data_IF_780390551487
#
_entry.id   IF_780390551487
#
_cell.length_a   1.000
_cell.length_b   1.000
_cell.length_c   1.000
_cell.angle_alpha   90.00
_cell.angle_beta   90.00
_cell.angle_gamma   90.00
#
_symmetry.space_group_name_H-M   'P 1'
#
loop_
_entity.id
_entity.type
_entity.pdbx_description
1 polymer ?
#
# COMPACT_ATOMS: atom_id res chain seq x y z
N UNK A 1 78.34 7.99 13.62
CA UNK A 1 76.91 7.94 14.19
C UNK A 1 75.45 7.42 13.14
N UNK A 2 74.93 6.68 13.61
CA UNK A 2 74.14 6.27 12.61
C UNK A 2 73.02 6.77 12.44
N UNK A 3 71.98 7.05 11.85
CA UNK A 3 70.89 7.88 11.72
C UNK A 3 69.16 7.28 12.48
N UNK A 4 68.57 8.08 12.91
CA UNK A 4 67.48 7.33 13.46
C UNK A 4 66.27 7.08 12.74
N UNK A 5 65.57 5.80 12.50
CA UNK A 5 64.61 6.35 11.93
C UNK A 5 63.36 7.16 12.25
N UNK A 6 62.77 7.15 11.01
CA UNK A 6 61.40 8.60 10.81
C UNK A 6 60.59 7.21 11.68
N UNK A 7 60.02 7.84 12.32
CA UNK A 7 58.50 7.54 12.69
C UNK A 7 57.57 7.74 11.78
N UNK A 8 56.94 6.72 11.75
CA UNK A 8 55.54 6.20 10.72
C UNK A 8 54.91 7.20 10.88
N UNK A 9 54.19 8.34 10.36
CA UNK A 9 53.39 9.10 10.52
C UNK A 9 51.72 8.11 10.96
N UNK A 10 50.81 8.80 12.07
CA UNK A 10 49.73 7.93 12.13
C UNK A 10 48.87 7.92 10.85
N UNK A 11 48.56 6.24 10.88
CA UNK A 11 47.52 6.18 9.86
C UNK A 11 46.09 7.04 10.51
N UNK A 12 45.44 7.95 9.66
CA UNK A 12 44.11 8.43 10.01
C UNK A 12 43.38 7.57 9.63
N UNK A 13 42.93 6.85 10.39
CA UNK A 13 41.56 6.07 10.54
C UNK A 13 40.43 7.00 10.79
N UNK A 14 40.27 7.57 9.46
CA UNK A 14 39.13 7.96 9.18
C UNK A 14 37.96 7.29 9.67
N UNK A 15 37.71 7.48 10.83
CA UNK A 15 36.30 7.07 11.78
C UNK A 15 35.43 7.87 10.96
N UNK A 16 34.48 7.44 9.88
CA UNK A 16 33.81 8.12 9.32
C UNK A 16 32.13 7.66 10.43
N UNK A 17 31.63 8.77 11.15
CA UNK A 17 30.47 7.91 11.35
C UNK A 17 29.34 7.84 11.09
N UNK A 18 29.03 6.75 11.62
CA UNK A 18 27.84 6.55 10.88
C UNK A 18 26.92 5.81 11.64
N UNK A 19 25.68 6.57 10.98
CA UNK A 19 24.09 6.63 11.69
C UNK A 19 23.65 5.37 12.61
N UNK A 20 23.84 5.31 13.69
CA UNK A 20 22.98 4.15 14.05
C UNK A 20 21.70 3.81 14.04
N UNK A 21 21.39 3.26 12.24
CA UNK A 21 20.15 2.76 11.74
C UNK A 21 19.39 1.39 12.63
N UNK A 22 17.94 1.45 12.21
CA UNK A 22 17.66 0.61 13.15
C UNK A 22 17.29 -0.47 11.83
N UNK A 23 16.91 -1.78 12.33
CA UNK A 23 16.97 -3.02 11.99
C UNK A 23 16.19 -2.54 10.34
N UNK A 24 15.37 -2.17 10.47
CA UNK A 24 14.19 -1.96 9.87
C UNK A 24 14.95 -0.69 8.58
N UNK A 25 15.31 -0.34 9.23
CA UNK A 25 15.80 1.11 7.90
C UNK A 25 17.17 0.08 7.08
N UNK A 26 18.06 -0.42 7.91
CA UNK A 26 18.93 -1.09 7.05
C UNK A 26 18.45 -2.33 5.82
N UNK A 27 17.43 -2.77 5.81
CA UNK A 27 17.12 -3.85 4.95
C UNK A 27 15.69 -2.90 4.03
N UNK A 28 16.06 -1.33 4.29
CA UNK A 28 15.06 -0.82 3.23
C UNK A 28 15.99 -0.38 1.98
N UNK A 29 15.59 -0.72 1.10
CA UNK A 29 16.48 -0.30 -0.68
C UNK A 29 15.89 1.08 -1.46
N UNK A 30 16.58 1.73 -1.92
CA UNK A 30 16.07 2.51 -2.90
C UNK A 30 15.08 2.06 -3.48
N UNK A 31 14.17 3.19 -3.82
CA UNK A 31 12.53 3.20 -4.77
C UNK A 31 13.27 3.01 -6.26
N UNK A 32 12.91 1.83 -7.05
CA UNK A 32 13.13 1.54 -8.33
C UNK A 32 12.39 2.55 -9.27
N UNK A 33 11.03 2.94 -8.70
CA UNK A 33 10.09 4.31 -9.11
C UNK A 33 10.86 5.19 -9.50
N UNK A 34 11.35 5.63 -8.65
CA UNK A 34 11.96 6.53 -8.50
C UNK A 34 13.27 7.12 -9.15
N UNK A 35 13.83 6.25 -9.54
CA UNK A 35 15.30 5.98 -10.43
C UNK A 35 14.63 5.82 -11.85
N UNK A 36 13.85 5.60 -12.08
CA UNK A 36 13.03 5.14 -13.48
C UNK A 36 12.55 6.62 -13.59
N UNK A 37 11.25 7.29 -12.69
CA UNK A 37 11.29 8.62 -12.77
C UNK A 37 12.07 9.95 -13.04
N UNK A 38 13.50 9.32 -12.80
CA UNK A 38 14.78 10.05 -12.98
C UNK A 38 14.79 10.22 -15.03
N UNK A 39 14.90 9.08 -15.37
CA UNK A 39 14.89 8.70 -16.75
C UNK A 39 13.92 10.04 -17.63
N UNK A 40 12.58 9.43 -16.98
CA UNK A 40 11.64 10.08 -17.66
C UNK A 40 11.46 11.74 -17.74
N UNK A 41 12.21 11.95 -17.19
CA UNK A 41 12.36 14.12 -16.86
C UNK A 41 12.89 14.35 -18.12
N UNK A 42 13.64 13.40 -18.69
CA UNK A 42 14.55 13.94 -20.06
C UNK A 42 13.79 14.34 -21.28
N UNK A 43 14.31 15.23 -21.87
CA UNK A 43 13.28 16.15 -23.01
C UNK A 43 13.33 14.93 -24.05
N UNK A 44 12.03 14.48 -24.98
CA UNK A 44 11.88 13.96 -26.22
C UNK A 44 11.53 12.45 -25.37
N UNK A 45 11.47 11.92 -24.33
CA UNK A 45 10.93 10.74 -23.80
C UNK A 45 9.75 11.04 -23.56
N UNK A 46 8.73 10.01 -24.63
CA UNK A 46 7.35 9.75 -24.36
C UNK A 46 7.71 8.78 -22.94
N UNK A 47 6.85 8.80 -21.66
CA UNK A 47 6.99 7.60 -21.04
C UNK A 47 5.55 6.85 -20.38
N UNK A 48 5.68 5.61 -20.48
CA UNK A 48 4.56 4.62 -20.21
C UNK A 48 4.75 3.74 -19.11
N UNK A 49 5.67 4.94 -17.96
CA UNK A 49 6.31 4.74 -16.76
C UNK A 49 5.90 5.41 -15.88
N UNK A 50 5.11 4.94 -14.75
CA UNK A 50 4.76 5.82 -13.36
C UNK A 50 3.50 6.46 -13.36
N UNK A 51 3.17 6.11 -14.19
CA UNK A 51 1.09 6.47 -13.93
C UNK A 51 0.74 7.65 -13.90
N UNK A 52 1.54 8.96 -14.31
CA UNK A 52 1.32 9.91 -13.61
C UNK A 52 -0.12 10.49 -14.21
N UNK A 53 -1.11 11.46 -13.23
CA UNK A 53 -2.31 11.85 -13.70
C UNK A 53 -2.13 12.99 -14.77
N UNK A 54 -2.63 13.24 -15.59
CA UNK A 54 -2.51 14.43 -16.59
C UNK A 54 -2.81 15.72 -15.24
N UNK A 55 -2.03 16.56 -15.63
CA UNK A 55 -2.05 17.87 -15.17
C UNK A 55 -3.47 18.85 -15.29
N UNK A 56 -3.67 18.89 -16.65
CA UNK A 56 -5.06 19.09 -17.17
C UNK A 56 -6.23 19.54 -16.53
N UNK A 57 -6.14 17.62 -15.88
CA UNK A 57 -7.48 17.33 -15.41
C UNK A 57 -7.38 17.69 -13.90
N UNK A 58 -6.64 18.23 -13.20
CA UNK A 58 -6.50 18.41 -12.18
C UNK A 58 -7.32 19.87 -11.59
N UNK A 59 -8.46 19.44 -10.81
CA UNK A 59 -9.76 20.46 -10.43
C UNK A 59 -9.21 21.74 -9.48
N UNK A 60 -8.41 22.47 -9.93
CA UNK A 60 -7.68 23.95 -9.48
C UNK A 60 -8.18 24.76 -8.99
N UNK A 61 -9.94 25.07 -10.24
CA UNK A 61 -10.20 26.62 -9.48
C UNK A 61 -11.40 25.83 -8.55
N UNK A 62 -11.79 24.33 -8.44
CA UNK A 62 -12.85 24.08 -7.86
C UNK A 62 -12.06 24.05 -6.08
N UNK A 63 -10.49 23.65 -5.95
CA UNK A 63 -9.91 23.21 -5.23
C UNK A 63 -9.64 24.93 -4.79
N UNK A 64 -9.29 25.82 -5.07
CA UNK A 64 -8.91 27.60 -4.88
C UNK A 64 -10.36 28.02 -4.41
N UNK A 65 -11.79 27.81 -4.75
CA UNK A 65 -13.05 28.18 -4.59
C UNK A 65 -13.37 27.60 -3.05
N UNK A 66 -13.24 25.99 -3.06
CA UNK A 66 -13.35 25.20 -1.60
C UNK A 66 -12.41 25.76 -0.41
N UNK A 67 -11.08 25.96 -1.16
CA UNK A 67 -10.24 26.16 0.05
C UNK A 67 -10.46 27.98 0.71
N UNK A 68 -10.78 29.22 -0.38
CA UNK A 68 -10.99 30.17 -0.19
C UNK A 68 -12.56 30.16 1.29
N UNK A 69 -13.85 29.67 0.67
CA UNK A 69 -15.00 29.44 1.47
C UNK A 69 -14.17 28.69 2.88
N UNK A 70 -13.64 28.06 3.00
CA UNK A 70 -13.23 27.17 3.84
C UNK A 70 -12.63 27.89 4.81
N UNK A 71 -11.41 28.80 4.54
CA UNK A 71 -10.92 29.76 5.07
C UNK A 71 -11.24 30.92 6.02
N UNK A 72 -12.53 31.47 5.08
CA UNK A 72 -13.33 32.82 5.10
C UNK A 72 -14.71 32.20 6.35
N UNK A 73 -15.37 31.30 6.22
CA UNK A 73 -16.08 30.69 6.88
C UNK A 73 -15.60 29.88 8.36
N UNK A 74 -14.71 28.96 8.07
CA UNK A 74 -14.59 27.70 8.93
C UNK A 74 -12.82 28.01 9.73
N UNK A 75 -12.24 29.05 9.40
CA UNK A 75 -10.51 28.94 9.73
C UNK A 75 -10.01 28.05 10.77
N UNK A 76 -11.19 28.45 12.20
CA UNK A 76 -11.07 27.77 13.48
C UNK A 76 -11.44 26.61 13.53
N UNK A 77 -11.42 25.92 12.64
CA UNK A 77 -11.75 24.76 13.09
C UNK A 77 -10.72 23.91 11.69
N UNK A 78 -10.33 24.74 10.29
CA UNK A 78 -9.85 23.92 9.63
C UNK A 78 -8.34 23.95 9.95
N UNK A 79 -8.18 24.88 10.53
CA UNK A 79 -6.56 25.48 11.05
C UNK A 79 -6.53 24.93 12.59
N UNK A 80 -7.59 24.24 12.70
CA UNK A 80 -6.92 23.70 14.55
C UNK A 80 -6.59 22.47 14.27
N UNK A 81 -6.38 21.66 15.52
CA UNK A 81 -5.92 20.08 15.71
C UNK A 81 -7.03 19.29 15.62
N UNK A 82 -7.18 18.27 14.55
CA UNK A 82 -8.27 17.71 14.39
C UNK A 82 -8.50 16.04 15.08
N UNK A 83 -9.34 15.69 15.23
CA UNK A 83 -9.87 14.18 15.61
C UNK A 83 -8.50 13.48 14.94
N UNK A 84 -7.76 12.18 15.77
CA UNK A 84 -6.67 11.39 14.77
C UNK A 84 -7.71 10.91 13.84
N UNK A 85 -8.87 10.04 14.05
CA UNK A 85 -9.43 9.46 12.68
C UNK A 85 -10.08 10.23 11.66
N UNK A 86 -9.71 11.96 11.70
CA UNK A 86 -9.69 12.73 10.66
C UNK A 86 -11.45 13.23 10.88
N UNK A 87 -11.79 14.42 10.30
CA UNK A 87 -12.82 15.14 9.99
C UNK A 87 -14.40 13.87 10.16
N UNK A 88 -15.53 14.17 10.61
CA UNK A 88 -16.25 13.54 11.04
C UNK A 88 -16.73 13.37 10.00
N UNK A 89 -17.50 14.90 9.43
CA UNK A 89 -17.98 15.02 8.15
C UNK A 89 -17.51 14.24 6.85
N UNK A 90 -16.25 14.26 6.36
CA UNK A 90 -15.67 13.57 5.63
C UNK A 90 -16.03 11.84 5.93
N UNK A 91 -15.38 11.58 6.96
CA UNK A 91 -15.72 9.81 7.40
C UNK A 91 -17.20 9.47 6.83
N UNK A 92 -18.31 10.73 7.18
CA UNK A 92 -20.00 10.62 7.01
C UNK A 92 -20.11 10.17 5.47
N UNK A 93 -19.39 11.05 4.77
CA UNK A 93 -19.17 11.55 3.44
C UNK A 93 -18.64 10.38 2.74
N UNK A 94 -17.35 9.20 2.66
CA UNK A 94 -16.60 8.37 2.43
C UNK A 94 -18.00 6.83 2.88
N UNK A 95 -18.41 6.82 4.35
CA UNK A 95 -19.32 6.31 4.09
C UNK A 95 -20.67 5.69 3.47
N UNK A 96 -21.24 6.81 2.95
CA UNK A 96 -22.21 7.09 2.31
C UNK A 96 -21.75 6.81 0.66
N UNK A 97 -20.54 7.40 0.33
CA UNK A 97 -19.84 7.17 -0.87
C UNK A 97 -19.42 5.12 -0.91
N UNK A 98 -18.96 4.48 -0.01
CA UNK A 98 -18.66 2.91 -0.08
C UNK A 98 -19.98 2.36 -0.13
N UNK A 99 -21.21 2.46 0.66
CA UNK A 99 -22.65 1.99 0.32
C UNK A 99 -22.80 1.68 -0.82
N UNK A 100 -22.28 2.81 -1.76
CA UNK A 100 -22.59 2.59 -3.09
C UNK A 100 -21.93 1.21 -3.66
N UNK A 101 -21.01 0.78 -3.19
CA UNK A 101 -20.44 0.09 -3.57
C UNK A 101 -20.63 -1.18 -3.06
N UNK A 102 -21.30 -1.20 -1.82
CA UNK A 102 -22.22 -2.41 -0.74
C UNK A 102 -21.09 -2.37 0.39
N UNK A 103 -20.84 -1.65 0.49
CA UNK A 103 -19.71 -1.44 1.80
C UNK A 103 -20.24 -0.50 2.82
N UNK A 104 -21.08 -1.86 3.99
CA UNK A 104 -21.43 -0.58 5.16
C UNK A 104 -20.65 -1.13 5.85
N UNK A 105 -20.49 0.19 6.60
CA UNK A 105 -19.73 0.53 7.30
C UNK A 105 -19.55 1.79 8.53
N UNK A 106 -20.13 1.53 9.40
CA UNK A 106 -20.03 2.45 10.35
C UNK A 106 -18.85 3.84 10.53
N UNK A 107 -19.08 5.15 10.62
CA UNK A 107 -17.93 5.85 10.41
C UNK A 107 -16.62 5.81 11.67
N UNK A 108 -16.87 5.07 12.49
CA UNK A 108 -16.14 4.96 13.61
C UNK A 108 -15.22 3.76 13.09
N UNK A 109 -15.33 3.33 12.53
CA UNK A 109 -14.18 2.11 11.43
C UNK A 109 -13.80 2.88 10.28
N UNK A 110 -13.75 3.78 9.76
CA UNK A 110 -13.45 4.71 8.93
C UNK A 110 -11.93 5.86 9.92
N UNK A 111 -10.97 5.28 9.28
CA UNK A 111 -9.87 5.99 9.34
C UNK A 111 -9.27 7.26 8.09
N UNK A 112 -9.31 8.35 8.35
CA UNK A 112 -8.77 8.95 7.22
C UNK A 112 -6.87 9.40 7.36
N UNK A 113 -6.18 8.97 6.43
CA UNK A 113 -4.79 8.86 5.81
C UNK A 113 -4.29 9.59 4.97
N UNK A 114 -2.97 10.15 4.80
CA UNK A 114 -2.18 11.13 3.87
C UNK A 114 -2.10 10.05 3.15
N UNK A 115 -3.12 9.66 2.34
CA UNK A 115 -2.95 8.92 1.28
C UNK A 115 -2.46 6.94 1.66
N UNK A 116 -2.88 6.45 0.61
CA UNK A 116 -2.60 4.74 0.73
C UNK A 116 -1.27 4.39 1.31
N UNK A 117 -0.39 5.50 1.34
CA UNK A 117 1.47 4.83 1.94
C UNK A 117 1.45 4.87 3.26
N UNK A 118 0.39 5.51 3.82
CA UNK A 118 0.14 5.47 5.08
C UNK A 118 -0.74 4.24 6.08
N UNK A 119 -1.46 4.44 5.33
CA UNK A 119 -2.66 3.39 5.44
C UNK A 119 -1.98 1.52 5.60
N UNK A 120 -0.98 1.57 4.51
CA UNK A 120 -0.17 0.76 4.35
C UNK A 120 0.84 0.21 5.77
N UNK A 121 1.66 1.67 5.83
CA UNK A 121 2.37 1.68 7.16
C UNK A 121 1.84 1.67 8.45
N UNK A 122 0.80 1.42 8.51
CA UNK A 122 -0.21 1.11 9.66
C UNK A 122 -0.58 -0.34 9.53
N UNK A 123 -0.88 -0.78 8.31
CA UNK A 123 -1.52 -2.21 8.15
C UNK A 123 -0.33 -2.40 9.09
N UNK A 124 0.88 -2.41 8.08
CA UNK A 124 1.72 -2.98 8.72
C UNK A 124 2.60 -2.91 10.17
N UNK A 125 2.53 -1.75 10.72
CA UNK A 125 2.72 -1.42 12.18
C UNK A 125 1.86 -2.36 12.53
N UNK A 126 0.31 -2.84 12.57
CA UNK A 126 -0.21 -3.07 13.68
C UNK A 126 0.16 -4.47 13.39
N UNK A 127 -0.11 -5.12 12.52
CA UNK A 127 0.16 -6.70 11.70
C UNK A 127 1.35 -7.61 11.99
N UNK A 128 2.49 -7.06 11.61
CA UNK A 128 3.47 -7.41 11.49
C UNK A 128 4.53 -6.98 12.65
N UNK A 129 5.33 -8.53 12.84
CA UNK A 129 6.24 -8.22 13.67
C UNK A 129 7.44 -9.43 12.09
N UNK A 130 8.91 -9.24 12.65
CA UNK A 130 9.95 -9.39 11.89
C UNK A 130 9.79 -11.15 11.82
N UNK A 131 9.71 -11.70 10.30
CA UNK A 131 9.65 -13.09 10.13
C UNK A 131 8.16 -13.09 9.87
N UNK A 132 7.49 -12.71 10.24
CA UNK A 132 6.00 -12.82 9.70
C UNK A 132 5.93 -13.02 8.43
N UNK A 133 4.46 -13.58 7.80
CA UNK A 133 4.42 -14.08 6.32
C UNK A 133 3.18 -13.48 5.72
N UNK A 134 3.51 -12.45 4.39
CA UNK A 134 2.20 -12.14 4.18
C UNK A 134 2.75 -12.53 2.78
N UNK A 135 1.13 -13.04 1.94
CA UNK A 135 0.68 -13.63 0.78
C UNK A 135 0.60 -12.07 -0.26
N UNK A 136 1.20 -12.22 -1.40
CA UNK A 136 0.96 -11.02 -2.23
C UNK A 136 0.40 -11.95 -3.75
N UNK A 137 0.24 -10.75 -4.44
CA UNK A 137 0.36 -10.91 -5.67
C UNK A 137 1.62 -10.54 -6.42
N UNK A 138 2.02 -12.08 -7.43
CA UNK A 138 3.50 -11.41 -8.61
C UNK A 138 2.84 -11.37 -10.28
N UNK A 139 2.91 -10.08 -10.44
CA UNK A 139 3.68 -8.99 -9.71
C UNK A 139 3.12 -8.07 -8.93
N UNK A 140 3.31 -7.71 -7.96
CA UNK A 140 2.73 -6.85 -7.01
C UNK A 140 2.99 -5.05 -6.74
N UNK A 141 2.17 -4.30 -6.26
CA UNK A 141 2.55 -2.97 -6.03
C UNK A 141 3.62 -2.51 -5.40
N UNK A 142 4.90 -1.94 -5.93
CA UNK A 142 6.18 -1.81 -5.08
C UNK A 142 6.60 -1.33 -4.18
N UNK A 143 5.33 -0.13 -4.17
CA UNK A 143 5.49 0.37 -2.46
C UNK A 143 4.68 0.20 -1.48
N UNK A 144 4.02 -1.24 -1.94
CA UNK A 144 3.50 -1.99 -0.83
C UNK A 144 4.39 -2.89 -0.11
N UNK A 145 4.86 -3.33 -1.31
CA UNK A 145 5.90 -4.77 -1.19
C UNK A 145 7.83 -3.67 -0.07
N UNK A 146 8.06 -2.66 -0.37
CA UNK A 146 8.88 -1.60 0.06
C UNK A 146 8.15 -1.63 2.08
N UNK A 147 6.64 -1.22 1.94
CA UNK A 147 6.46 -1.43 3.46
C UNK A 147 6.27 -2.30 4.09
N UNK A 148 6.01 -3.30 3.43
CA UNK A 148 6.17 -4.89 3.88
C UNK A 148 7.59 -5.51 4.30
N UNK A 149 8.72 -5.21 3.62
CA UNK A 149 10.02 -5.48 3.92
C UNK A 149 10.79 -4.79 5.16
N UNK A 150 9.75 -3.50 5.21
CA UNK A 150 10.48 -2.68 6.01
C UNK A 150 9.95 -2.89 7.61
N UNK A 151 9.33 -3.81 7.40
CA UNK A 151 8.67 -4.78 8.43
C UNK A 151 9.44 -6.07 8.66
N UNK A 152 10.71 -6.31 7.97
CA UNK A 152 11.21 -7.62 7.96
C UNK A 152 9.81 -8.34 7.15
N UNK A 153 8.62 -8.18 7.22
CA UNK A 153 8.14 -9.70 6.65
C UNK A 153 8.80 -10.85 5.61
N UNK A 154 8.37 -11.30 5.55
CA UNK A 154 8.32 -12.76 4.42
C UNK A 154 7.29 -12.48 3.58
N UNK A 155 7.70 -12.03 2.38
CA UNK A 155 6.50 -11.76 1.13
C UNK A 155 6.41 -13.19 0.09
N UNK A 156 5.09 -14.32 0.21
CA UNK A 156 5.07 -15.43 -0.33
C UNK A 156 4.88 -14.76 -1.65
N UNK A 157 4.82 -14.96 -2.65
CA UNK A 157 4.19 -14.30 -4.04
C UNK A 157 2.94 -15.64 -4.72
N UNK A 158 1.93 -15.16 -5.17
CA UNK A 158 0.73 -15.96 -5.62
C UNK A 158 0.65 -15.48 -6.88
N UNK A 159 0.91 -16.38 -8.21
CA UNK A 159 1.36 -15.56 -9.86
C UNK A 159 -0.37 -15.09 -10.31
N UNK A 160 -0.43 -14.42 -11.23
CA UNK A 160 -2.08 -13.88 -12.16
C UNK A 160 -2.18 -14.76 -13.20
N UNK A 161 -3.13 -14.61 -13.34
CA UNK A 161 -3.95 -15.18 -14.60
C UNK A 161 -4.46 -13.60 -15.28
N UNK A 162 -5.25 -14.51 -16.51
CA UNK A 162 -6.44 -13.55 -17.09
C UNK A 162 -7.80 -12.76 -15.80
N UNK A 163 -7.73 -13.75 -14.73
CA UNK A 163 -9.08 -13.66 -14.28
C UNK A 163 -8.31 -13.25 -12.10
N UNK A 164 -6.65 -12.65 -12.68
CA UNK A 164 -6.29 -12.11 -11.73
C UNK A 164 -5.80 -13.47 -10.76
N UNK A 165 -5.59 -12.85 -9.07
CA UNK A 165 -4.97 -13.88 -8.35
C UNK A 165 -5.20 -15.43 -8.64
N UNK A 166 -3.97 -16.23 -8.52
CA UNK A 166 -4.34 -17.25 -8.89
C UNK A 166 -5.11 -18.41 -7.61
N UNK A 167 -6.43 -18.21 -7.49
CA UNK A 167 -6.52 -18.84 -6.24
C UNK A 167 -6.28 -20.41 -6.00
N UNK A 168 -5.94 -21.43 -6.89
CA UNK A 168 -5.81 -22.89 -7.04
C UNK A 168 -4.35 -22.79 -6.14
N UNK A 169 -3.33 -22.39 -6.35
CA UNK A 169 -2.17 -21.51 -5.96
C UNK A 169 -1.98 -20.90 -4.79
N UNK A 170 -3.13 -20.32 -4.54
CA UNK A 170 -3.29 -19.35 -3.08
C UNK A 170 -3.54 -20.19 -2.18
N UNK A 171 -4.33 -21.24 -2.74
CA UNK A 171 -4.96 -22.87 -2.06
C UNK A 171 -3.73 -23.30 -1.00
N UNK A 172 -3.13 -23.99 -2.32
CA UNK A 172 -2.04 -24.79 -2.12
C UNK A 172 -0.64 -23.94 -1.12
N UNK A 173 -0.35 -22.94 -1.28
CA UNK A 173 0.19 -21.96 -0.51
C UNK A 173 0.25 -21.75 0.79
N UNK A 174 -1.65 -21.83 1.18
CA UNK A 174 -1.95 -21.55 2.33
C UNK A 174 -2.03 -23.16 3.29
N UNK A 175 -2.28 -24.25 2.65
CA UNK A 175 -2.03 -25.24 2.86
C UNK A 175 -0.73 -25.78 2.96
N UNK A 176 0.27 -25.21 2.42
CA UNK A 176 1.86 -25.36 2.41
C UNK A 176 2.50 -24.63 3.72
N UNK A 177 2.35 -23.56 3.92
CA UNK A 177 2.57 -22.53 5.14
C UNK A 177 1.72 -23.10 6.63
N UNK A 178 0.27 -23.86 6.22
CA UNK A 178 -0.08 -24.19 6.99
C UNK A 178 0.91 -25.72 8.21
N UNK A 179 0.94 -26.43 6.90
CA UNK A 179 1.76 -28.01 7.40
C UNK A 179 3.07 -27.77 7.84
N UNK A 180 4.18 -26.37 7.53
CA UNK A 180 4.93 -26.13 8.11
C UNK A 180 4.83 -25.36 9.81
N UNK A 181 3.59 -24.84 10.25
CA UNK A 181 2.91 -24.45 11.60
C UNK A 181 3.27 -22.82 11.46
N UNK A 182 2.99 -22.49 9.92
CA UNK A 182 3.00 -20.84 9.62
C UNK A 182 1.33 -20.66 9.03
N UNK A 183 1.39 -18.90 9.40
CA UNK A 183 -0.20 -18.81 9.45
C UNK A 183 0.36 -16.94 8.63
N UNK A 184 0.43 -16.74 7.04
CA UNK A 184 0.28 -15.11 7.09
C UNK A 184 -0.85 -14.82 8.12
N UNK A 185 -0.06 -13.56 8.28
CA UNK A 185 -0.72 -12.32 8.59
C UNK A 185 -1.83 -11.66 7.66
N UNK A 186 -2.06 -11.44 6.57
CA UNK A 186 -2.40 -11.25 6.39
C UNK A 186 -2.57 -11.58 4.01
N UNK A 187 -3.08 -12.06 3.33
CA UNK A 187 -3.03 -11.13 1.53
C UNK A 187 -3.55 -10.59 1.35
N UNK A 188 -2.57 -10.19 0.52
CA UNK A 188 -2.76 -8.12 0.23
C UNK A 188 -2.50 -8.20 -1.44
N UNK A 189 -4.17 -7.63 -2.05
CA UNK A 189 -4.30 -8.10 -3.13
C UNK A 189 -4.84 -6.27 -3.72
N UNK A 190 -4.96 -6.07 -4.87
CA UNK A 190 -5.40 -4.50 -6.01
C UNK A 190 -6.29 -5.81 -6.52
N UNK A 191 -7.64 -5.74 -6.53
CA UNK A 191 -8.21 -6.31 -7.08
C UNK A 191 -9.15 -5.88 -8.33
N UNK A 192 -9.00 -4.27 -8.25
CA UNK A 192 -9.30 -3.80 -9.52
C UNK A 192 -8.28 -2.90 -10.42
N UNK A 193 -7.75 -3.06 -11.68
CA UNK A 193 -6.41 -2.45 -12.60
C UNK A 193 -5.60 -2.76 -11.70
N UNK A 194 -4.90 -4.33 -11.70
CA UNK A 194 -4.09 -4.42 -10.52
C UNK A 194 -2.61 -3.50 -11.21
N UNK A 195 -2.15 -2.80 -10.14
CA UNK A 195 -0.36 -2.24 -10.52
C UNK A 195 0.45 -3.34 -10.68
N UNK A 196 1.09 -3.51 -10.71
CA UNK A 196 1.10 -3.30 -12.75
C UNK A 196 0.41 -3.75 -13.50
N UNK A 197 -0.29 -5.13 -13.27
CA UNK A 197 -0.46 -6.06 -14.40
C UNK A 197 -2.09 -4.96 -14.87
N UNK A 198 -3.05 -4.40 -15.00
CA UNK A 198 -3.70 -3.98 -15.26
C UNK A 198 -5.05 -4.89 -14.77
N UNK A 199 -4.91 -6.60 -14.77
CA UNK A 199 -5.88 -6.94 -14.20
C UNK A 199 -6.66 -6.86 -13.36
N UNK A 200 -8.16 -7.31 -13.39
CA UNK A 200 -8.99 -7.30 -12.31
C UNK A 200 -9.50 -8.53 -11.95
N UNK A 201 -9.64 -9.11 -10.81
CA UNK A 201 -9.70 -10.02 -9.87
C UNK A 201 -11.11 -10.45 -9.94
N UNK A 202 -11.54 -11.68 -10.79
CA UNK A 202 -12.97 -11.79 -11.11
C UNK A 202 -13.58 -11.98 -10.01
N UNK A 203 -15.00 -12.46 -10.22
CA UNK A 203 -16.37 -12.28 -9.14
C UNK A 203 -15.99 -13.67 -8.06
N UNK A 204 -15.73 -14.52 -9.29
CA UNK A 204 -15.60 -16.06 -8.52
C UNK A 204 -14.24 -15.86 -8.02
N UNK A 205 -12.76 -15.31 -8.21
CA UNK A 205 -11.78 -15.72 -7.34
C UNK A 205 -12.19 -14.69 -6.09
N UNK A 206 -12.33 -13.15 -6.30
CA UNK A 206 -13.15 -12.28 -5.26
C UNK A 206 -13.44 -13.49 -3.89
N UNK A 207 -14.55 -14.47 -4.40
CA UNK A 207 -15.22 -15.08 -3.29
C UNK A 207 -14.55 -16.08 -2.90
N UNK A 208 -13.75 -16.57 -3.53
CA UNK A 208 -12.47 -18.15 -3.32
C UNK A 208 -11.34 -17.47 -2.62
N UNK A 209 -11.04 -16.23 -2.61
CA UNK A 209 -9.85 -15.67 -2.17
C UNK A 209 -10.62 -15.48 -0.58
N UNK A 210 -11.83 -14.80 -0.23
CA UNK A 210 -12.27 -14.51 0.85
C UNK A 210 -12.86 -15.75 1.76
N UNK A 211 -13.22 -16.98 1.29
CA UNK A 211 -13.19 -18.68 1.59
C UNK A 211 -11.95 -19.04 1.93
N UNK A 212 -11.44 -19.04 1.37
CA UNK A 212 -9.81 -18.92 1.81
C UNK A 212 -9.48 -18.67 3.09
N UNK A 213 -9.46 -17.14 3.04
CA UNK A 213 -9.13 -16.21 4.16
C UNK A 213 -9.60 -16.78 5.63
N UNK A 214 -11.03 -17.51 5.46
CA UNK A 214 -11.61 -17.69 6.26
C UNK A 214 -11.15 -19.40 6.87
N UNK A 215 -11.25 -19.84 5.77
CA UNK A 215 -10.63 -21.38 6.04
C UNK A 215 -9.20 -21.25 7.05
N UNK A 216 -8.80 -20.74 6.44
CA UNK A 216 -7.19 -20.58 6.74
C UNK A 216 -7.36 -18.92 8.45
N UNK A 217 -7.98 -18.76 8.38
CA UNK A 217 -8.12 -17.23 9.72
C UNK A 217 -6.97 -16.16 9.29
N UNK A 218 -6.98 -16.33 8.33
CA UNK A 218 -5.85 -15.22 7.61
C UNK A 218 -7.13 -13.64 6.84
N UNK A 219 -6.70 -12.34 7.35
CA UNK A 219 -6.92 -11.46 6.89
C UNK A 219 -6.63 -11.07 5.44
N UNK A 220 -7.84 -10.21 4.78
CA UNK A 220 -7.12 -9.91 3.72
C UNK A 220 -7.39 -8.50 3.39
N UNK A 221 -6.10 -7.75 2.78
CA UNK A 221 -5.88 -6.63 2.83
C UNK A 221 -6.28 -5.80 1.11
N UNK A 222 -7.80 -5.47 1.19
CA UNK A 222 -7.74 -4.68 -0.42
C UNK A 222 -7.20 -3.58 -0.17
N UNK A 223 -6.45 -3.51 -1.38
CA UNK A 223 -5.99 -2.00 -1.58
C UNK A 223 -6.96 -1.80 -3.21
N UNK A 224 -7.60 -0.50 -3.52
CA UNK A 224 -8.40 -0.49 -4.55
C UNK A 224 -8.25 1.27 -4.48
N UNK A 225 -7.21 1.30 -5.39
CA UNK A 225 -7.09 3.09 -5.66
C UNK A 225 -7.88 3.15 -7.51
N UNK A 226 -7.88 2.31 -8.08
CA UNK A 226 -8.67 2.24 -9.49
C UNK A 226 -9.81 2.26 -9.62
N UNK A 227 -10.71 1.40 -8.96
CA UNK A 227 -12.08 0.81 -9.16
C UNK A 227 -13.04 2.11 -9.75
N UNK A 228 -13.11 3.01 -9.95
CA UNK A 228 -13.55 4.45 -10.63
C UNK A 228 -13.36 4.53 -11.45
N UNK A 229 -11.68 4.14 -11.92
CA UNK A 229 -11.21 4.46 -13.45
C UNK A 229 -11.80 3.10 -14.56
N UNK A 230 -13.27 2.69 -14.68
CA UNK A 230 -13.29 1.59 -15.26
C UNK A 230 -14.29 2.06 -16.30
N UNK A 231 -13.80 1.92 -17.56
CA UNK A 231 -14.37 2.73 -18.78
C UNK A 231 -15.30 1.53 -19.29
N UNK A 232 -15.23 0.28 -18.74
CA UNK A 232 -16.38 -0.53 -19.50
C UNK A 232 -16.61 -1.81 -18.79
N UNK A 233 -17.55 -2.15 -18.94
CA UNK A 233 -17.93 -3.15 -18.07
C UNK A 233 -18.28 -3.10 -16.85
N UNK A 234 -18.99 -3.96 -15.85
CA UNK A 234 -19.65 -3.55 -14.52
C UNK A 234 -18.16 -4.21 -13.78
N UNK A 235 -17.88 -3.46 -12.59
CA UNK A 235 -17.01 -3.65 -11.54
C UNK A 235 -17.82 -4.81 -10.23
N UNK A 236 -16.67 -6.04 -10.60
CA UNK A 236 -16.97 -6.47 -9.62
C UNK A 236 -17.33 -5.99 -8.09
N UNK A 237 -18.40 -6.75 -7.03
CA UNK A 237 -18.27 -6.21 -5.80
C UNK A 237 -16.80 -6.53 -4.89
N UNK A 238 -16.68 -5.19 -4.34
CA UNK A 238 -15.29 -5.26 -3.15
C UNK A 238 -15.35 -6.68 -2.63
N UNK A 239 -14.14 -7.28 -2.63
CA UNK A 239 -13.72 -7.83 -1.61
C UNK A 239 -14.42 -7.78 -0.18
N UNK A 240 -14.35 -6.55 0.45
CA UNK A 240 -15.12 -6.08 1.73
C UNK A 240 -16.41 -6.08 1.16
N UNK A 241 -17.32 -6.40 0.81
CA UNK A 241 -18.71 -6.40 0.59
C UNK A 241 -19.50 -7.07 0.83
N UNK A 242 -20.32 -7.35 1.99
CA UNK A 242 -20.87 -7.73 3.01
C UNK A 242 -19.37 -8.97 4.05
N UNK A 243 -18.57 -8.48 3.95
CA UNK A 243 -17.45 -8.72 5.10
C UNK A 243 -17.67 -7.90 6.19
N UNK A 244 -17.80 -8.68 7.45
CA UNK A 244 -18.12 -7.56 8.94
C UNK A 244 -16.71 -8.06 9.53
N UNK A 245 -15.76 -9.10 9.19
CA UNK A 245 -14.22 -9.44 9.70
C UNK A 245 -13.77 -9.84 9.59
N UNK A 246 -13.58 -10.11 8.16
CA UNK A 246 -12.62 -10.24 7.62
C UNK A 246 -11.31 -10.11 6.35
N UNK A 247 -12.27 -8.88 5.67
CA UNK A 247 -11.37 -7.72 5.37
C UNK A 247 -10.91 -6.47 5.30
N UNK A 248 -9.70 -5.77 5.38
CA UNK A 248 -9.70 -4.59 6.26
C UNK A 248 -9.31 -3.92 4.09
N UNK A 249 -10.05 -2.69 3.78
CA UNK A 249 -9.91 -2.21 2.75
C UNK A 249 -9.26 -0.67 2.92
N UNK A 250 -8.47 -0.51 2.49
CA UNK A 250 -7.24 0.89 1.53
C UNK A 250 -8.35 1.40 0.39
N UNK A 251 -9.13 2.52 0.64
CA UNK A 251 -9.41 3.10 -0.54
C UNK A 251 -8.65 4.68 -0.42
N UNK A 252 -8.51 5.15 -1.95
CA UNK A 252 -7.75 6.15 -2.37
C UNK A 252 -8.59 6.68 -3.12
#
# INVERSE_FOLDING_TARGET
MPARPRKDSPTTMTNAWQPPYSANARVMTRSLIREMLKLTRRTGIISFAGGLPDPATFPVDDLKAITARLLDQEAHLVLQYGPTEGDARLRDALVKWMAKDGIEVPPQRVLITLGSQQGLDLVGRVFLDPGDVVVVEVPSYMAALQVFRGYRAEMVGVPLDADGMRTDTLEQTLADLARKGRRPKFIYVVPDFQNPSGLTLSRERRQRVLDLAREYHVLVVEDNPYRELRFEGTAPPPLAYGSTRAAWAIRT
#
